data_IF_783824867103
#
_entry.id   IF_783824867103
#
_cell.length_a   1.000
_cell.length_b   1.000
_cell.length_c   1.000
_cell.angle_alpha   90.00
_cell.angle_beta   90.00
_cell.angle_gamma   90.00
#
_symmetry.space_group_name_H-M   'P 1'
#
loop_
_entity.id
_entity.type
_entity.pdbx_description
1 polymer ?
#
# COMPACT_ATOMS: atom_id res chain seq x y z
N UNK A 1 -14.93 7.63 11.80
CA UNK A 1 -13.23 7.77 12.00
C UNK A 1 -12.85 7.03 10.70
N UNK A 2 -11.64 7.23 10.88
CA UNK A 2 -10.66 6.88 9.35
C UNK A 2 -9.52 5.79 9.82
N UNK A 3 -9.72 4.48 8.68
CA UNK A 3 -8.44 3.75 8.46
C UNK A 3 -7.58 4.00 7.59
N UNK A 4 -6.49 3.48 7.87
CA UNK A 4 -5.47 3.57 6.79
C UNK A 4 -4.29 2.46 6.82
N UNK A 5 -3.93 1.87 5.72
CA UNK A 5 -2.92 0.81 5.53
C UNK A 5 -2.30 1.34 4.31
N UNK A 6 -0.90 0.50 4.80
CA UNK A 6 0.69 1.61 4.11
C UNK A 6 1.40 0.45 3.46
N UNK A 7 2.32 0.18 2.81
CA UNK A 7 3.13 -0.57 2.15
C UNK A 7 4.42 0.29 2.06
N UNK A 8 5.60 -0.40 2.38
CA UNK A 8 7.19 -0.07 1.30
C UNK A 8 7.22 -0.11 0.28
N UNK A 9 7.24 1.18 0.08
CA UNK A 9 7.89 1.03 -2.23
C UNK A 9 9.48 0.92 -1.57
N UNK A 10 10.11 -1.01 -2.05
CA UNK A 10 11.21 -0.64 -2.49
C UNK A 10 12.17 -0.58 -3.86
N UNK A 11 12.85 0.29 -3.92
CA UNK A 11 14.00 0.36 -4.71
C UNK A 11 14.32 -0.66 -5.45
N UNK A 12 15.00 -0.99 -6.41
CA UNK A 12 15.47 -1.41 -7.31
C UNK A 12 16.95 -3.00 -6.35
N UNK A 13 17.64 -1.64 -5.51
CA UNK A 13 18.39 -1.74 -5.03
C UNK A 13 18.23 -2.54 -3.67
N UNK A 14 16.63 -2.87 -3.84
CA UNK A 14 15.95 -3.29 -2.36
C UNK A 14 15.55 -2.90 -1.28
N UNK A 15 16.79 -1.43 -1.36
CA UNK A 15 16.33 -0.29 -0.23
C UNK A 15 14.55 0.32 0.62
N UNK A 16 14.30 0.79 1.43
CA UNK A 16 12.91 1.15 1.68
C UNK A 16 12.77 2.72 1.20
N UNK A 17 12.87 3.26 0.06
CA UNK A 17 12.76 4.34 -0.43
C UNK A 17 11.20 5.62 0.20
N UNK A 18 10.24 5.03 0.31
CA UNK A 18 9.14 5.70 0.63
C UNK A 18 7.88 4.56 1.18
N UNK A 19 7.05 5.18 1.42
CA UNK A 19 6.08 3.94 1.64
C UNK A 19 4.63 4.64 0.81
N UNK A 20 3.79 3.46 0.23
CA UNK A 20 2.09 4.28 -0.22
C UNK A 20 1.66 3.28 0.02
N UNK A 21 0.29 4.71 0.95
CA UNK A 21 -0.80 4.48 1.51
C UNK A 21 -2.37 4.71 0.82
N UNK A 22 -3.28 3.49 1.59
CA UNK A 22 -4.32 4.19 1.04
C UNK A 22 -5.19 4.71 2.50
N UNK A 23 -6.17 5.46 2.47
CA UNK A 23 -6.92 5.90 3.72
C UNK A 23 -8.14 5.51 3.71
N UNK A 24 -9.43 5.62 3.72
CA UNK A 24 -10.61 4.97 3.82
C UNK A 24 -11.55 5.69 4.85
N UNK A 25 -13.01 5.80 4.83
CA UNK A 25 -14.03 6.30 5.61
C UNK A 25 -14.04 4.62 6.57
N UNK A 26 -14.20 4.56 7.77
CA UNK A 26 -14.22 3.35 8.67
C UNK A 26 -15.31 2.66 8.83
N UNK A 27 -16.11 3.86 8.55
CA UNK A 27 -17.82 3.22 8.56
C UNK A 27 -18.36 2.39 7.24
N UNK A 28 -17.50 2.64 6.18
CA UNK A 28 -17.62 2.26 4.60
C UNK A 28 -16.82 1.10 4.14
N UNK A 29 -15.72 0.68 5.18
CA UNK A 29 -15.18 0.04 4.72
C UNK A 29 -14.41 -0.88 5.92
N UNK A 30 -14.66 -2.04 6.01
CA UNK A 30 -14.21 -3.30 6.58
C UNK A 30 -12.73 -3.45 6.65
N UNK A 31 -12.46 -4.10 7.82
CA UNK A 31 -11.10 -4.18 7.76
C UNK A 31 -10.39 -5.92 7.32
N UNK A 32 -11.51 -6.55 6.25
CA UNK A 32 -11.64 -7.89 5.60
C UNK A 32 -11.25 -6.93 4.54
N UNK A 33 -12.09 -6.38 4.06
CA UNK A 33 -11.50 -5.39 2.37
C UNK A 33 -10.38 -5.07 2.53
N UNK A 34 -10.07 -4.61 4.05
CA UNK A 34 -8.61 -4.02 3.73
C UNK A 34 -7.63 -4.97 3.57
N UNK A 35 -7.81 -5.84 3.96
CA UNK A 35 -6.85 -7.05 4.06
C UNK A 35 -6.96 -7.92 2.82
N UNK A 36 -7.99 -8.46 2.09
CA UNK A 36 -7.99 -9.21 0.54
C UNK A 36 -7.93 -7.93 -0.06
N UNK A 37 -8.62 -6.74 -0.44
CA UNK A 37 -9.39 -6.32 -1.83
C UNK A 37 -7.92 -5.19 -2.06
N UNK A 38 -7.87 -4.26 -0.86
CA UNK A 38 -7.00 -3.07 -1.15
C UNK A 38 -5.24 -3.30 -0.66
N UNK A 39 -5.02 -4.53 -0.33
CA UNK A 39 -3.57 -4.43 0.03
C UNK A 39 -3.12 -5.12 -0.98
N UNK A 40 -3.43 -6.43 -1.47
CA UNK A 40 -2.98 -7.03 -2.63
C UNK A 40 -2.68 -6.08 -3.36
N UNK A 41 -3.48 -5.37 -3.97
CA UNK A 41 -3.21 -4.34 -5.10
C UNK A 41 -2.34 -3.30 -4.95
N UNK A 42 -2.06 -2.67 -3.61
CA UNK A 42 -1.88 -1.49 -2.66
C UNK A 42 -0.19 -2.45 -2.97
N UNK A 43 0.22 -3.77 -2.54
CA UNK A 43 1.74 -4.14 -2.49
C UNK A 43 1.71 -4.09 -4.13
N UNK A 44 1.33 -4.40 -5.14
CA UNK A 44 1.32 -4.70 -6.83
C UNK A 44 1.90 -3.19 -7.36
N UNK A 45 1.27 -2.10 -6.69
CA UNK A 45 1.50 -0.89 -7.10
C UNK A 45 2.86 -0.01 -6.45
N UNK A 46 3.11 -0.95 -5.68
CA UNK A 46 4.20 -0.25 -4.51
C UNK A 46 5.52 -0.83 -4.96
N UNK A 47 5.20 -2.55 -5.42
CA UNK A 47 6.08 -3.17 -6.64
C UNK A 47 6.43 -2.15 -7.75
N UNK A 48 5.66 -2.14 -8.33
CA UNK A 48 5.01 -1.16 -9.70
C UNK A 48 6.27 -0.52 -9.91
N UNK A 49 6.00 0.72 -8.26
CA UNK A 49 6.43 2.04 -8.17
C UNK A 49 8.24 1.52 -7.92
N UNK A 50 8.66 0.80 -6.79
CA UNK A 50 9.45 0.38 -6.83
C UNK A 50 10.53 -0.02 -7.73
N UNK A 51 9.95 -0.46 -8.91
CA UNK A 51 11.03 -0.76 -10.67
C UNK A 51 11.40 0.68 -11.49
N UNK A 52 10.70 1.74 -11.04
CA UNK A 52 11.00 3.05 -11.39
C UNK A 52 11.97 4.19 -10.67
N UNK A 53 12.39 3.22 -9.22
CA UNK A 53 13.18 4.13 -8.50
C UNK A 53 14.86 3.57 -8.26
N UNK A 54 15.74 4.02 -7.86
CA UNK A 54 17.02 3.29 -8.08
C UNK A 54 17.78 2.73 -6.56
#
# INVERSE_FOLDING_TARGET
GLRSIAVPVRSRSGEVVAALNIGTQAGRVGLGVMQTQLLPRLREAAQRLGMLLN
#
